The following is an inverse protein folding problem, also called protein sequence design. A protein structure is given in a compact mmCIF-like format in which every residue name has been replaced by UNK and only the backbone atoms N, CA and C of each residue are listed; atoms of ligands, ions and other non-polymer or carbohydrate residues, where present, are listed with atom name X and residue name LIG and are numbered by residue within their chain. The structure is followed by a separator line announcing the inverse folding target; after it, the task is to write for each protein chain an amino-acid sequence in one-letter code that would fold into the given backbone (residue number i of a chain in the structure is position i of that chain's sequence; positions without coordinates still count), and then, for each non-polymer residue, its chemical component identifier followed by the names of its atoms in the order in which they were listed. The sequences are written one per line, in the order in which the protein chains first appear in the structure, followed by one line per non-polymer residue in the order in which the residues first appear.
data_IF_413689288385
#
_entry.id   IF_413689288385
#
_cell.length_a   1.000
_cell.length_b   1.000
_cell.length_c   1.000
_cell.angle_alpha   90.00
_cell.angle_beta   90.00
_cell.angle_gamma   90.00
#
_symmetry.space_group_name_H-M   'P 1'
#
loop_
_entity.id
_entity.type
_entity.pdbx_description
1 polymer ?
#
# COMPACT_ATOMS: atom_id res chain seq x y z
N UNK A 1 -16.16 -9.31 -14.29
CA UNK A 1 -15.14 -9.12 -13.59
C UNK A 1 -13.37 -8.92 -14.53
N UNK A 2 -12.88 -10.11 -14.64
CA UNK A 2 -11.59 -10.20 -15.57
C UNK A 2 -12.13 -9.95 -17.21
N UNK A 3 -12.83 -10.15 -17.48
CA UNK A 3 -13.54 -10.25 -18.72
C UNK A 3 -14.14 -9.00 -19.38
N UNK A 4 -14.00 -7.96 -18.63
CA UNK A 4 -15.29 -6.49 -18.65
C UNK A 4 -14.51 -5.50 -17.96
N UNK A 5 -13.30 -5.30 -17.15
CA UNK A 5 -12.62 -4.74 -16.49
C UNK A 5 -10.97 -4.32 -16.98
N UNK A 6 -10.21 -3.83 -17.33
CA UNK A 6 -9.08 -3.59 -17.65
C UNK A 6 -7.68 -3.57 -16.28
N UNK A 7 -8.50 -3.01 -15.04
CA UNK A 7 -8.21 -3.34 -14.00
C UNK A 7 -8.99 -3.90 -12.50
N UNK A 8 -8.92 -4.22 -11.80
CA UNK A 8 -9.60 -4.81 -10.23
C UNK A 8 -8.61 -4.58 -9.49
N UNK A 9 -9.11 -3.14 -8.52
CA UNK A 9 -8.26 -2.71 -7.60
C UNK A 9 -9.24 -3.92 -6.30
N UNK A 10 -8.65 -5.06 -5.36
CA UNK A 10 -9.12 -4.67 -4.25
C UNK A 10 -8.70 -4.27 -3.26
N UNK A 11 -9.31 -3.59 -2.39
CA UNK A 11 -9.08 -3.20 -0.95
C UNK A 11 -9.07 -4.19 0.38
N UNK A 12 -8.60 -4.24 1.05
CA UNK A 12 -8.27 -5.07 2.19
C UNK A 12 -8.43 -4.49 3.85
N UNK A 13 -8.93 -5.26 4.65
CA UNK A 13 -8.84 -4.53 5.62
C UNK A 13 -7.46 -4.79 6.19
N UNK A 14 -6.62 -3.57 7.36
CA UNK A 14 -5.29 -3.58 7.65
C UNK A 14 -4.61 -5.11 7.81
N UNK A 15 -3.47 -5.13 7.56
CA UNK A 15 -2.42 -6.47 7.12
C UNK A 15 -2.38 -6.89 8.32
N UNK A 16 -2.56 -6.04 9.57
CA UNK A 16 -2.67 -6.71 10.97
C UNK A 16 -3.66 -7.68 11.37
N UNK A 17 -4.64 -7.98 10.42
CA UNK A 17 -4.84 -8.97 10.29
C UNK A 17 -4.97 -9.81 9.48
N UNK A 18 -4.20 -10.66 9.33
CA UNK A 18 -2.99 -11.73 8.59
C UNK A 18 -3.70 -12.24 7.13
N UNK A 19 -4.69 -12.50 7.74
CA UNK A 19 -5.38 -13.60 7.31
C UNK A 19 -6.45 -13.13 5.88
N UNK A 20 -6.79 -11.90 5.81
CA UNK A 20 -7.79 -11.67 4.36
C UNK A 20 -7.14 -11.16 3.25
N UNK A 21 -5.73 -10.60 3.58
CA UNK A 21 -4.85 -10.16 2.54
C UNK A 21 -4.30 -11.79 1.93
N UNK A 22 -4.25 -12.61 2.27
CA UNK A 22 -3.20 -13.83 2.21
C UNK A 22 -4.21 -13.94 1.39
N UNK A 23 -5.84 -14.50 1.87
CA UNK A 23 -6.62 -15.06 1.05
C UNK A 23 -7.05 -14.26 -0.32
N UNK A 24 -6.98 -13.30 -0.31
CA UNK A 24 -7.01 -12.01 -1.23
C UNK A 24 -6.11 -12.16 -2.57
N UNK A 25 -4.63 -11.93 -1.55
CA UNK A 25 -3.51 -12.15 -2.73
C UNK A 25 -3.05 -13.33 -3.49
N UNK A 26 -4.11 -14.64 -2.91
CA UNK A 26 -3.89 -15.60 -3.99
C UNK A 26 -4.59 -15.80 -5.21
N UNK A 27 -5.56 -15.06 -5.12
CA UNK A 27 -6.61 -14.50 -6.26
C UNK A 27 -5.70 -13.14 -7.61
N UNK A 28 -5.06 -12.99 -6.89
CA UNK A 28 -4.33 -11.57 -7.62
C UNK A 28 -3.32 -11.54 -7.98
N UNK A 29 -3.24 -10.99 -9.36
CA UNK A 29 -1.71 -10.64 -10.01
C UNK A 29 -0.81 -10.01 -8.96
N UNK A 30 -1.02 -9.15 -7.85
CA UNK A 30 0.38 -8.84 -6.96
C UNK A 30 -0.62 -7.85 -6.61
N UNK A 31 -0.02 -7.49 -4.83
CA UNK A 31 -0.19 -6.66 -4.02
C UNK A 31 0.64 -5.17 -3.41
N UNK A 32 0.18 -4.13 -3.71
CA UNK A 32 0.85 -2.91 -3.04
C UNK A 32 0.66 -2.72 -1.50
N UNK A 33 1.75 -2.74 -1.13
CA UNK A 33 1.56 -2.20 0.42
C UNK A 33 1.66 -0.80 1.09
N UNK A 34 0.09 -0.23 1.08
CA UNK A 34 0.19 0.76 1.84
C UNK A 34 0.94 1.25 3.04
N UNK A 35 1.53 2.46 3.38
CA UNK A 35 2.27 2.47 4.72
C UNK A 35 2.35 3.78 5.19
N UNK A 36 1.33 4.23 6.41
CA UNK A 36 1.30 5.16 7.15
C UNK A 36 2.56 6.09 7.71
N UNK A 37 3.39 7.10 7.76
CA UNK A 37 4.34 7.52 7.50
C UNK A 37 4.17 7.51 9.11
N UNK A 38 5.57 7.36 9.63
CA UNK A 38 5.83 7.88 11.28
C UNK A 38 4.81 6.81 12.51
N UNK A 39 4.27 6.30 11.85
CA UNK A 39 3.04 5.43 12.91
C UNK A 39 3.26 4.06 12.26
N UNK A 40 3.47 3.61 11.13
CA UNK A 40 3.92 1.86 11.15
C UNK A 40 5.65 1.80 11.42
N UNK A 41 5.72 1.02 12.37
CA UNK A 41 7.01 0.13 12.74
C UNK A 41 7.82 -0.89 11.16
N UNK A 42 9.17 -0.70 11.24
CA UNK A 42 9.13 -1.62 9.93
C UNK A 42 9.05 -2.83 10.40
N UNK A 43 9.52 -3.68 11.64
CA UNK A 43 9.15 -4.74 11.62
C UNK A 43 7.64 -5.61 11.65
N UNK A 44 6.80 -4.16 12.24
CA UNK A 44 5.23 -4.57 11.18
C UNK A 44 5.69 -4.69 10.07
N UNK A 45 6.09 -3.63 9.08
CA UNK A 45 6.05 -3.97 7.74
C UNK A 45 6.75 -5.36 7.20
N UNK A 46 7.84 -5.97 8.02
CA UNK A 46 8.59 -6.84 7.46
C UNK A 46 7.93 -8.11 7.59
N UNK A 47 7.09 -8.22 8.87
CA UNK A 47 6.26 -9.51 8.88
C UNK A 47 4.75 -9.67 7.86
N UNK A 48 4.30 -8.44 7.65
CA UNK A 48 3.66 -8.31 6.39
C UNK A 48 4.17 -9.09 5.26
N UNK A 49 5.07 -8.13 4.97
CA UNK A 49 5.98 -8.26 4.14
C UNK A 49 6.10 -10.26 3.88
N UNK A 50 6.94 -10.72 4.61
CA UNK A 50 6.99 -12.18 4.57
C UNK A 50 5.88 -13.20 4.40
N UNK A 51 4.37 -13.16 4.95
CA UNK A 51 3.24 -13.32 4.77
C UNK A 51 2.46 -13.01 3.59
N UNK A 52 2.78 -12.20 2.82
CA UNK A 52 2.33 -12.22 1.47
C UNK A 52 3.43 -13.22 0.71
N UNK A 53 4.62 -13.47 0.93
CA UNK A 53 5.68 -13.77 0.72
C UNK A 53 5.55 -15.40 0.66
N UNK A 54 4.60 -15.83 1.79
CA UNK A 54 4.07 -17.23 2.16
C UNK A 54 2.95 -17.62 1.08
N UNK A 55 2.35 -16.67 0.69
CA UNK A 55 0.72 -17.27 -0.02
C UNK A 55 1.80 -17.24 -1.88
N UNK A 56 2.82 -16.75 -2.08
CA UNK A 56 2.67 -16.32 -3.61
C UNK A 56 2.03 -14.90 -3.87
N UNK A 57 2.06 -14.37 -2.78
CA UNK A 57 1.41 -13.07 -3.46
C UNK A 57 2.49 -12.16 -4.07
N UNK A 58 3.02 -11.80 -5.27
CA UNK A 58 3.88 -10.74 -5.84
C UNK A 58 3.45 -9.30 -5.29
N UNK A 59 4.50 -8.80 -4.56
CA UNK A 59 4.45 -7.49 -4.09
C UNK A 59 4.96 -7.03 -5.23
N UNK A 60 4.55 -6.00 -5.55
CA UNK A 60 4.39 -5.24 -6.82
C UNK A 60 5.00 -3.67 -6.11
N UNK A 61 5.15 -3.22 -4.78
CA UNK A 61 5.89 -2.69 -4.19
C UNK A 61 5.27 -2.07 -3.27
N UNK A 62 5.74 -0.55 -2.67
CA UNK A 62 4.81 0.02 -1.74
C UNK A 62 4.87 1.56 -1.69
N UNK A 63 3.87 1.67 -0.94
CA UNK A 63 3.00 3.17 -1.28
C UNK A 63 3.18 4.12 0.32
N UNK A 64 4.20 5.04 0.36
CA UNK A 64 4.33 5.56 1.94
C UNK A 64 3.26 6.72 1.99
N UNK A 65 2.31 6.83 2.78
CA UNK A 65 1.13 7.68 2.97
C UNK A 65 1.03 8.51 3.99
N UNK A 66 0.39 9.52 3.74
CA UNK A 66 0.38 10.19 4.95
C UNK A 66 1.66 11.04 5.73
N UNK A 67 2.88 11.08 4.53
CA UNK A 67 4.32 12.02 4.78
C UNK A 67 4.01 13.37 4.93
N UNK A 68 4.96 13.47 6.24
CA UNK A 68 4.76 14.94 6.99
C UNK A 68 6.06 15.49 6.04
N UNK A 69 5.52 16.64 5.03
CA UNK A 69 6.74 17.42 4.43
C UNK A 69 7.02 18.94 5.01
N UNK A 70 8.67 18.47 5.69
CA UNK A 70 8.81 19.55 6.18
C UNK A 70 9.59 20.94 5.14
N UNK A 71 9.28 21.96 4.77
CA UNK A 71 9.32 23.24 4.22
C UNK A 71 10.65 23.27 3.11
N UNK A 72 11.51 22.57 3.67
CA UNK A 72 12.41 22.58 2.29
C UNK A 72 13.14 21.94 0.89
N UNK A 73 11.46 21.17 1.01
CA UNK A 73 11.53 20.47 -0.40
C UNK A 73 10.48 20.97 -1.78
N UNK A 74 11.05 22.17 -2.07
CA UNK A 74 9.88 22.66 -2.89
C UNK A 74 9.40 22.68 -3.87
N UNK A 75 10.40 21.03 -4.13
CA UNK A 75 9.20 20.53 -5.26
C UNK A 75 8.43 19.77 -5.18
N UNK A 76 7.79 19.01 -3.90
CA UNK A 76 7.18 18.30 -3.19
C UNK A 76 5.95 19.52 -2.62
N UNK A 77 5.86 20.46 -2.40
CA UNK A 77 5.46 21.69 -1.79
C UNK A 77 4.15 21.89 -2.95
N UNK A 78 4.70 21.59 -3.97
CA UNK A 78 3.91 22.45 -5.00
C UNK A 78 2.87 21.13 -5.60
N UNK A 79 3.31 19.73 -5.42
CA UNK A 79 2.02 18.84 -5.69
C UNK A 79 1.44 18.44 -4.20
N UNK A 80 1.24 18.99 -3.14
CA UNK A 80 0.93 18.98 -1.80
C UNK A 80 -0.02 20.43 -1.70
N UNK A 81 0.75 21.26 -2.14
CA UNK A 81 -0.85 22.89 -2.72
C UNK A 81 -1.54 22.26 -3.61
N UNK A 82 -1.56 21.74 -4.18
CA UNK A 82 -2.51 21.53 -5.59
C UNK A 82 -3.80 20.43 -4.99
N UNK A 83 -3.39 19.87 -4.02
CA UNK A 83 -3.84 18.65 -3.42
C UNK A 83 -5.19 19.52 -2.41
N UNK A 84 -4.44 20.20 -1.54
CA UNK A 84 -5.58 21.00 -0.76
C UNK A 84 -6.48 21.88 -0.85
N UNK A 85 -6.28 22.44 -2.48
CA UNK A 85 -7.44 23.27 -3.10
C UNK A 85 -8.49 23.10 -3.66
N UNK A 86 -8.83 21.53 -3.22
CA UNK A 86 -9.93 21.18 -3.88
C UNK A 86 -11.01 20.63 -2.41
#
# INVERSE_FOLDING_TARGET
ARREYDYIIIDTPPLSNIVDAAVVGRCTDGAVIVIKSGEVSYKLVQKVKEQLLKVNCKILGTVLNKVEVHKNNYHYSRALAKTKKK
#
